data_IF_089922601973
#
_entry.id   IF_089922601973
#
_cell.length_a   1.000
_cell.length_b   1.000
_cell.length_c   1.000
_cell.angle_alpha   90.00
_cell.angle_beta   90.00
_cell.angle_gamma   90.00
#
_symmetry.space_group_name_H-M   'P 1'
#
loop_
_entity.id
_entity.type
_entity.pdbx_description
1 polymer ?
#
# COMPACT_ATOMS: atom_id res chain seq x y z
N UNK A 1 37.45 12.93 32.83
CA UNK A 1 37.13 12.28 33.95
C UNK A 1 36.09 11.35 34.11
N UNK A 2 35.50 10.23 34.60
CA UNK A 2 34.35 9.36 34.63
C UNK A 2 33.17 10.42 35.01
N UNK A 3 33.54 11.46 35.85
CA UNK A 3 32.29 12.62 36.01
C UNK A 3 31.98 13.12 34.73
N UNK A 4 32.54 13.99 34.35
CA UNK A 4 32.19 14.79 32.87
C UNK A 4 31.83 13.71 32.19
N UNK A 5 32.18 12.29 31.54
CA UNK A 5 31.04 11.41 30.94
C UNK A 5 30.16 10.78 31.32
N UNK A 6 29.54 10.72 32.56
CA UNK A 6 28.08 10.06 33.85
C UNK A 6 27.38 11.37 33.09
N UNK A 7 27.38 12.96 33.44
CA UNK A 7 27.21 13.98 33.43
C UNK A 7 26.43 14.63 32.14
N UNK A 8 27.76 14.19 31.25
CA UNK A 8 27.18 14.54 29.70
C UNK A 8 26.59 13.19 29.03
N UNK A 9 26.58 11.85 29.42
CA UNK A 9 25.54 10.63 29.33
C UNK A 9 23.97 11.15 29.52
N UNK A 10 24.26 11.51 31.13
CA UNK A 10 22.61 11.90 31.36
C UNK A 10 22.11 13.29 31.10
N UNK A 11 22.93 14.03 30.30
CA UNK A 11 21.94 15.13 29.60
C UNK A 11 21.59 14.71 28.34
N UNK A 12 22.21 14.29 27.47
CA UNK A 12 21.67 13.38 26.35
C UNK A 12 20.89 12.38 26.26
N UNK A 13 20.74 11.70 27.87
CA UNK A 13 19.37 11.18 27.86
C UNK A 13 18.02 11.62 28.51
N UNK A 14 17.96 13.01 29.19
CA UNK A 14 17.75 13.83 28.92
C UNK A 14 16.55 14.83 27.73
N UNK A 15 17.95 14.98 26.79
CA UNK A 15 17.21 16.12 25.46
C UNK A 15 16.59 15.10 25.06
N UNK A 16 16.81 13.45 24.97
CA UNK A 16 15.88 12.38 24.53
C UNK A 16 15.31 11.67 24.68
N UNK A 17 14.81 11.86 25.82
CA UNK A 17 13.71 11.12 26.85
C UNK A 17 12.18 11.07 25.90
N UNK A 18 11.26 9.67 26.06
CA UNK A 18 10.39 10.24 25.59
C UNK A 18 8.92 11.60 26.32
N UNK A 19 8.00 11.45 25.68
CA UNK A 19 6.96 12.32 26.60
C UNK A 19 6.46 11.71 27.91
N UNK A 20 6.48 10.70 28.05
CA UNK A 20 6.22 9.72 29.36
C UNK A 20 7.20 9.87 30.31
N UNK A 21 8.24 9.85 29.82
CA UNK A 21 9.47 9.78 30.60
C UNK A 21 9.81 11.09 31.26
N UNK A 22 9.88 12.18 30.45
CA UNK A 22 9.69 13.44 30.78
C UNK A 22 8.48 13.55 31.78
N UNK A 23 7.41 13.52 31.65
CA UNK A 23 6.07 13.57 32.14
C UNK A 23 6.17 13.23 33.73
N UNK A 24 7.16 11.92 34.02
CA UNK A 24 7.60 11.25 35.21
C UNK A 24 8.22 11.83 35.86
N UNK A 25 9.48 12.29 35.45
CA UNK A 25 10.11 12.91 36.19
C UNK A 25 9.70 14.26 36.55
N UNK A 26 9.15 14.98 35.65
CA UNK A 26 8.09 16.47 36.31
C UNK A 26 7.10 16.01 37.34
N UNK A 27 6.69 15.26 37.35
CA UNK A 27 5.65 14.57 38.19
C UNK A 27 6.36 14.11 39.77
N UNK A 28 7.71 13.78 39.68
CA UNK A 28 8.10 13.38 40.46
C UNK A 28 9.14 14.61 41.47
N UNK A 29 9.26 15.70 40.61
CA UNK A 29 9.73 16.74 40.81
C UNK A 29 9.28 17.49 41.41
N UNK A 30 7.62 17.63 41.05
CA UNK A 30 6.86 18.65 42.12
C UNK A 30 6.24 18.02 43.09
N UNK A 31 5.79 16.89 43.25
CA UNK A 31 6.01 15.65 44.30
C UNK A 31 6.78 16.06 45.32
N UNK A 32 8.68 15.76 45.39
CA UNK A 32 9.43 16.19 46.09
C UNK A 32 9.72 17.31 46.35
N UNK A 33 9.06 18.79 46.07
CA UNK A 33 8.90 19.71 46.66
C UNK A 33 8.10 20.06 47.91
N UNK A 34 8.49 19.09 49.13
CA UNK A 34 7.89 18.78 50.13
C UNK A 34 7.67 20.61 51.07
N UNK A 35 8.69 21.22 51.06
CA UNK A 35 8.17 22.43 51.89
C UNK A 35 6.97 23.60 50.69
N UNK A 36 7.04 23.31 49.59
CA UNK A 36 6.04 24.01 48.87
C UNK A 36 4.70 23.93 49.16
N UNK A 37 3.78 25.47 49.20
CA UNK A 37 2.44 25.22 49.10
C UNK A 37 1.41 23.83 48.67
N UNK A 38 0.94 23.63 49.31
CA UNK A 38 0.01 22.21 48.72
C UNK A 38 -0.80 22.75 47.78
N UNK A 39 -1.43 23.83 47.44
CA UNK A 39 -2.16 24.47 46.22
C UNK A 39 -1.54 24.60 45.41
N UNK A 40 0.20 25.71 45.68
CA UNK A 40 0.72 25.30 44.55
C UNK A 40 1.10 24.60 43.75
N UNK A 41 1.91 23.28 44.86
CA UNK A 41 2.41 21.77 44.17
C UNK A 41 1.44 21.60 43.26
N UNK A 42 0.00 21.57 43.60
CA UNK A 42 -1.11 20.19 43.46
C UNK A 42 -1.43 21.14 41.59
N UNK A 43 -1.83 23.03 41.71
CA UNK A 43 -1.84 23.38 40.49
C UNK A 43 -0.77 23.17 39.58
N UNK A 44 0.35 23.12 40.06
CA UNK A 44 1.77 22.42 39.19
C UNK A 44 1.27 21.34 38.79
N UNK A 45 1.02 20.06 39.52
CA UNK A 45 0.66 18.70 38.84
C UNK A 45 -0.40 18.83 38.20
N UNK A 46 -1.47 19.41 38.01
CA UNK A 46 -2.76 19.69 37.45
C UNK A 46 -2.40 19.87 35.56
N UNK A 47 -1.46 21.25 35.57
CA UNK A 47 -0.68 21.84 34.93
C UNK A 47 -0.17 20.78 33.63
N UNK A 48 0.98 20.02 34.49
CA UNK A 48 1.60 18.83 33.93
C UNK A 48 0.90 17.82 33.42
N UNK A 49 0.15 16.92 34.18
CA UNK A 49 -1.21 16.46 33.54
C UNK A 49 -1.70 16.84 32.24
N UNK A 50 -2.28 17.78 32.18
CA UNK A 50 -3.19 18.37 31.08
C UNK A 50 -1.84 18.59 29.90
N UNK A 51 -0.38 19.23 30.15
CA UNK A 51 0.28 19.28 28.72
C UNK A 51 0.87 17.53 28.48
N UNK A 52 0.91 16.96 29.10
CA UNK A 52 1.33 15.26 28.99
C UNK A 52 -0.16 14.71 28.11
N UNK A 53 -1.30 15.03 28.45
CA UNK A 53 -2.36 14.87 27.92
C UNK A 53 -2.57 15.03 26.42
N UNK A 54 -2.41 16.86 26.43
CA UNK A 54 -2.04 17.15 25.21
C UNK A 54 -0.92 16.91 24.02
N UNK A 55 0.03 16.40 24.40
CA UNK A 55 1.24 15.93 23.62
C UNK A 55 0.97 14.49 23.43
N UNK A 56 0.31 13.68 24.17
CA UNK A 56 -0.45 12.43 23.85
C UNK A 56 -1.50 12.79 22.94
N UNK A 57 -2.42 13.60 22.81
CA UNK A 57 -3.41 14.06 21.60
C UNK A 57 -2.68 14.19 20.77
N UNK A 58 -1.90 14.93 20.79
CA UNK A 58 -1.25 15.50 19.46
C UNK A 58 -0.49 14.15 18.68
N UNK A 59 0.39 13.45 19.97
CA UNK A 59 0.91 12.27 18.98
C UNK A 59 -0.12 10.94 18.66
N UNK A 60 -1.30 11.06 19.01
CA UNK A 60 -2.60 10.44 18.69
C UNK A 60 -3.07 10.96 17.10
N UNK A 61 -2.73 12.11 16.85
CA UNK A 61 -3.79 12.71 16.05
C UNK A 61 -2.17 12.86 14.99
N UNK A 62 -2.58 11.60 13.62
CA UNK A 62 -2.14 11.36 12.60
C UNK A 62 -2.23 12.91 12.06
N UNK A 63 -0.55 13.41 11.59
CA UNK A 63 -0.82 14.19 10.58
C UNK A 63 -1.98 14.54 9.63
N UNK A 64 -2.20 15.50 9.73
CA UNK A 64 -3.50 15.22 8.14
C UNK A 64 -2.54 15.40 6.88
N UNK A 65 -2.74 14.38 6.69
CA UNK A 65 -1.99 14.46 5.28
C UNK A 65 -2.64 15.78 4.72
N UNK A 66 -2.00 16.17 3.69
CA UNK A 66 -2.46 17.42 2.98
C UNK A 66 -3.13 16.37 1.56
N UNK A 67 -3.64 15.48 1.25
CA UNK A 67 -4.56 14.32 0.63
C UNK A 67 -4.94 15.31 -0.24
N UNK A 68 -3.65 15.32 -1.43
CA UNK A 68 -3.88 16.36 -2.78
C UNK A 68 -4.85 15.67 -3.45
N UNK A 69 -6.02 16.05 -3.22
CA UNK A 69 -7.33 14.98 -4.01
C UNK A 69 -7.33 15.04 -5.16
N UNK A 70 -6.22 15.56 -6.08
CA UNK A 70 -6.32 15.73 -7.33
C UNK A 70 -4.80 14.82 -7.61
N UNK A 71 -3.86 14.21 -7.13
CA UNK A 71 -3.29 13.27 -6.55
C UNK A 71 -4.13 12.07 -6.93
N UNK A 72 -4.81 11.79 -5.89
CA UNK A 72 -6.47 11.25 -5.44
C UNK A 72 -6.19 10.62 -6.77
N UNK A 73 -7.40 11.99 -7.26
CA UNK A 73 -8.18 11.39 -8.76
C UNK A 73 -7.15 11.07 -9.76
N UNK A 74 -6.17 11.45 -9.99
CA UNK A 74 -5.74 11.57 -11.04
C UNK A 74 -4.73 9.63 -11.15
N UNK A 75 -4.87 9.07 -9.79
CA UNK A 75 -4.17 7.86 -9.67
C UNK A 75 -5.66 6.71 -10.23
N UNK A 76 -6.73 7.51 -9.39
CA UNK A 76 -8.08 7.23 -9.78
C UNK A 76 -8.26 6.78 -11.21
N UNK A 77 -7.85 8.10 -11.92
CA UNK A 77 -8.09 7.57 -13.73
C UNK A 77 -7.17 6.98 -14.42
N UNK A 78 -5.85 7.34 -13.79
CA UNK A 78 -5.12 5.95 -14.41
C UNK A 78 -5.45 4.53 -14.52
N UNK A 79 -5.92 3.89 -12.95
CA UNK A 79 -6.29 2.85 -13.01
C UNK A 79 -7.46 2.23 -13.60
N UNK A 80 -8.83 3.37 -13.34
CA UNK A 80 -9.53 3.24 -14.27
C UNK A 80 -8.87 2.91 -16.02
N UNK A 81 -7.85 3.51 -16.39
CA UNK A 81 -7.85 3.47 -17.99
C UNK A 81 -6.75 2.41 -17.93
N UNK A 82 -6.27 2.15 -17.32
CA UNK A 82 -5.29 0.65 -17.15
C UNK A 82 -6.15 -0.54 -16.97
N UNK A 83 -7.58 -0.14 -16.04
CA UNK A 83 -8.15 -1.74 -16.42
C UNK A 83 -9.00 -1.64 -17.69
N UNK A 84 -9.73 -0.59 -18.15
CA UNK A 84 -10.09 -0.78 -19.92
C UNK A 84 -9.32 -1.08 -20.84
N UNK A 85 -7.79 -1.22 -20.52
CA UNK A 85 -6.64 -1.77 -22.04
C UNK A 85 -6.18 -2.94 -21.48
N UNK A 86 -6.28 -3.16 -20.40
CA UNK A 86 -6.19 -4.54 -19.56
C UNK A 86 -7.51 -5.62 -20.55
N UNK A 87 -8.84 -5.10 -20.58
CA UNK A 87 -9.89 -6.17 -21.35
C UNK A 87 -9.85 -5.82 -22.49
N UNK A 88 -9.97 -4.71 -22.64
CA UNK A 88 -9.17 -4.47 -24.16
C UNK A 88 -8.50 -6.03 -25.09
N UNK A 89 -7.09 -5.60 -24.33
CA UNK A 89 -6.14 -6.79 -24.35
C UNK A 89 -6.41 -8.25 -24.18
N UNK A 90 -7.08 -8.59 -23.24
CA UNK A 90 -7.77 -9.72 -22.85
C UNK A 90 -8.86 -10.28 -24.00
N UNK A 91 -9.85 -9.04 -24.82
CA UNK A 91 -10.63 -9.61 -25.88
C UNK A 91 -10.27 -9.67 -27.19
N UNK A 92 -9.01 -9.11 -27.61
CA UNK A 92 -8.16 -9.39 -28.34
C UNK A 92 -7.44 -10.48 -28.45
N UNK A 93 -7.20 -10.48 -27.49
CA UNK A 93 -6.16 -12.47 -27.61
C UNK A 93 -7.54 -13.35 -27.39
N UNK A 94 -8.52 -12.91 -26.74
CA UNK A 94 -9.42 -14.48 -26.76
C UNK A 94 -10.10 -14.46 -28.66
N UNK A 95 -10.42 -13.47 -28.93
CA UNK A 95 -10.44 -13.31 -30.37
C UNK A 95 -9.55 -13.73 -31.50
N UNK A 96 -8.29 -13.72 -31.30
CA UNK A 96 -7.26 -14.20 -31.89
C UNK A 96 -7.31 -15.88 -31.67
N UNK A 97 -7.05 -16.03 -30.59
CA UNK A 97 -7.26 -17.84 -30.03
C UNK A 97 -8.60 -18.50 -30.80
N UNK A 98 -9.55 -17.92 -30.37
CA UNK A 98 -10.93 -17.92 -31.49
C UNK A 98 -10.73 -18.31 -32.91
N UNK A 99 -10.63 -17.35 -33.97
CA UNK A 99 -9.94 -17.27 -35.44
C UNK A 99 -9.01 -18.34 -35.34
N UNK A 100 -8.25 -18.60 -34.66
CA UNK A 100 -6.93 -19.75 -34.56
C UNK A 100 -7.63 -21.12 -34.87
N UNK A 101 -8.26 -21.18 -34.08
CA UNK A 101 -8.65 -22.32 -33.25
C UNK A 101 -10.11 -22.52 -34.96
N UNK A 102 -10.77 -21.68 -35.63
CA UNK A 102 -11.64 -21.94 -36.46
C UNK A 102 -10.11 -22.56 -37.75
N UNK A 103 -9.21 -21.57 -38.38
CA UNK A 103 -8.16 -21.95 -38.92
C UNK A 103 -7.99 -23.21 -39.15
N UNK A 104 -7.36 -23.72 -37.64
CA UNK A 104 -7.23 -25.34 -37.62
C UNK A 104 -8.51 -26.43 -38.22
N UNK A 105 -9.19 -26.12 -37.32
CA UNK A 105 -10.78 -26.63 -37.99
C UNK A 105 -10.82 -26.62 -39.46
N UNK A 106 -11.02 -25.67 -39.82
CA UNK A 106 -10.50 -25.48 -41.61
C UNK A 106 -9.50 -26.40 -42.14
N UNK A 107 -8.50 -26.23 -41.43
CA UNK A 107 -7.63 -26.84 -42.34
C UNK A 107 -7.41 -29.01 -41.85
N UNK A 108 -7.90 -29.26 -40.98
CA UNK A 108 -8.00 -30.73 -40.74
C UNK A 108 -9.60 -30.94 -41.85
N UNK A 109 -10.75 -30.20 -41.95
CA UNK A 109 -11.38 -30.59 -42.86
C UNK A 109 -11.16 -30.63 -44.29
N UNK A 110 -9.84 -29.90 -44.84
CA UNK A 110 -9.72 -29.88 -45.95
C UNK A 110 -8.52 -30.93 -46.35
N UNK A 111 -7.71 -31.31 -44.84
CA UNK A 111 -6.43 -32.57 -45.00
C UNK A 111 -8.11 -33.90 -45.26
N UNK A 112 -8.74 -33.69 -44.22
CA UNK A 112 -9.58 -35.11 -44.66
C UNK A 112 -10.34 -34.93 -46.25
N UNK A 113 -11.03 -33.89 -46.38
CA UNK A 113 -10.96 -33.91 -47.79
C UNK A 113 -10.18 -34.06 -49.16
N UNK A 114 -8.83 -33.68 -48.95
CA UNK A 114 -7.86 -34.15 -49.65
C UNK A 114 -7.13 -35.61 -49.61
N UNK A 115 -7.97 -36.28 -48.24
CA UNK A 115 -7.46 -38.04 -48.21
C UNK A 115 -8.15 -38.78 -48.99
N UNK A 116 -9.75 -38.24 -48.68
CA UNK A 116 -11.23 -38.61 -49.30
C UNK A 116 -10.72 -38.91 -50.88
N UNK A 117 -10.54 -37.85 -51.09
CA UNK A 117 -10.42 -37.29 -52.78
C UNK A 117 -9.05 -38.35 -53.52
N UNK A 118 -7.71 -38.31 -52.67
CA UNK A 118 -6.86 -39.15 -52.61
C UNK A 118 -6.67 -40.70 -52.68
N UNK A 119 -7.68 -40.70 -51.85
CA UNK A 119 -8.07 -42.58 -51.45
C UNK A 119 -9.10 -42.90 -52.66
N UNK A 120 -9.89 -41.97 -53.17
CA UNK A 120 -10.70 -42.38 -54.90
C UNK A 120 -9.71 -42.10 -55.80
N UNK A 121 -9.41 -43.59 -56.11
CA UNK A 121 -8.85 -43.82 -57.47
C UNK A 121 -9.89 -43.29 -58.62
N UNK A 122 -9.44 -42.50 -59.01
CA UNK A 122 -10.73 -41.97 -60.35
C UNK A 122 -10.61 -43.67 -61.05
N UNK A 123 -12.15 -43.98 -60.32
CA UNK A 123 -12.70 -44.78 -61.76
C UNK A 123 -13.32 -44.54 -63.02
N UNK A 124 -12.38 -45.32 -64.00
CA UNK A 124 -12.68 -44.38 -65.31
C UNK A 124 -13.52 -43.87 -65.91
N UNK A 125 -14.50 -43.73 -65.23
CA UNK A 125 -15.95 -43.01 -65.60
C UNK A 125 -16.13 -41.10 -65.24
N UNK A 126 -14.86 -40.73 -64.71
CA UNK A 126 -14.69 -39.40 -64.63
C UNK A 126 -13.66 -38.48 -65.71
N UNK A 127 -13.08 -39.66 -66.30
CA UNK A 127 -11.69 -38.84 -67.04
C UNK A 127 -12.12 -38.51 -68.18
N UNK A 128 -14.07 -37.87 -68.36
CA UNK A 128 -14.31 -37.78 -69.79
C UNK A 128 -15.66 -36.48 -69.75
N UNK A 129 -15.28 -35.64 -69.16
CA UNK A 129 -15.88 -34.24 -70.34
C UNK A 129 -14.45 -32.98 -70.41
#
# INVERSE_FOLDING_TARGET
TQKRRNEQNAALNRDNETESLRHQREVARITAMQYADAAVRNAALERENERHKKAMARQKEKPKAYYNDEAGRLLLQYSQQQAQTEGLIAAAKLSTTEKMTEAHKQLLSFQQRIADLSGKKLTADEQSV
#
